data_IF_755358472192
#
_entry.id   IF_755358472192
#
_cell.length_a   1.000
_cell.length_b   1.000
_cell.length_c   1.000
_cell.angle_alpha   90.00
_cell.angle_beta   90.00
_cell.angle_gamma   90.00
#
_symmetry.space_group_name_H-M   'P 1'
#
loop_
_entity.id
_entity.type
_entity.pdbx_description
1 polymer ?
#
# COMPACT_ATOMS: atom_id res chain seq x y z
N UNK A 1 -39.47 -43.36 13.94
CA UNK A 1 -40.12 -41.99 13.66
C UNK A 1 -38.39 -41.51 13.79
N UNK A 2 -37.98 -40.97 13.10
CA UNK A 2 -38.68 -40.02 11.85
C UNK A 2 -39.58 -38.82 12.21
N UNK A 3 -39.32 -37.72 12.34
CA UNK A 3 -38.63 -37.22 11.51
C UNK A 3 -38.21 -35.46 11.93
N UNK A 4 -37.49 -34.61 11.33
CA UNK A 4 -37.63 -33.46 10.56
C UNK A 4 -36.92 -32.25 11.44
N UNK A 5 -35.99 -31.51 11.30
CA UNK A 5 -36.07 -30.62 11.00
C UNK A 5 -35.00 -29.77 10.29
N UNK A 6 -35.14 -29.58 9.40
CA UNK A 6 -34.69 -28.63 7.99
C UNK A 6 -34.66 -27.28 8.63
N UNK A 7 -33.92 -26.53 8.60
CA UNK A 7 -33.31 -25.63 7.69
C UNK A 7 -32.40 -24.92 8.47
N UNK A 8 -31.17 -24.91 7.93
CA UNK A 8 -30.58 -23.85 7.57
C UNK A 8 -29.15 -23.58 7.04
N UNK A 9 -29.46 -23.84 5.55
CA UNK A 9 -28.11 -23.72 4.53
C UNK A 9 -28.63 -22.66 4.27
N UNK A 10 -27.56 -21.20 4.72
CA UNK A 10 -27.47 -20.10 3.56
C UNK A 10 -26.11 -19.28 3.98
N UNK A 11 -24.79 -19.77 2.97
CA UNK A 11 -25.01 -19.19 1.97
C UNK A 11 -23.96 -17.84 1.43
N UNK A 12 -22.92 -18.86 1.49
CA UNK A 12 -21.76 -17.61 1.47
C UNK A 12 -20.57 -18.42 0.86
N UNK A 13 -20.46 -18.93 -0.39
CA UNK A 13 -21.00 -18.08 -1.52
C UNK A 13 -20.30 -17.89 -2.11
N UNK A 14 -19.03 -18.40 -2.37
CA UNK A 14 -17.82 -17.66 -3.97
C UNK A 14 -17.50 -15.93 -3.41
N UNK A 15 -16.98 -15.85 -2.86
CA UNK A 15 -15.99 -14.95 -2.74
C UNK A 15 -15.06 -15.07 -4.13
N UNK A 16 -15.20 -15.14 -4.96
CA UNK A 16 -14.69 -15.25 -6.40
C UNK A 16 -13.43 -15.09 -6.75
N UNK A 17 -13.20 -16.11 -7.19
CA UNK A 17 -11.60 -16.42 -7.91
C UNK A 17 -12.16 -15.41 -9.05
N UNK A 18 -11.86 -13.79 -8.53
CA UNK A 18 -11.43 -12.94 -9.24
C UNK A 18 -10.11 -12.75 -9.35
N UNK A 19 -9.65 -13.82 -11.04
CA UNK A 19 -8.51 -13.65 -11.49
C UNK A 19 -6.99 -13.87 -11.01
N UNK A 20 -6.68 -14.86 -10.48
CA UNK A 20 -5.15 -14.82 -9.96
C UNK A 20 -4.04 -13.80 -10.68
N UNK A 21 -4.73 -13.64 -11.96
CA UNK A 21 -4.12 -12.17 -12.26
C UNK A 21 -4.80 -11.15 -12.18
N UNK A 22 -4.41 -10.52 -11.34
CA UNK A 22 -5.11 -9.16 -10.75
C UNK A 22 -5.10 -8.63 -9.40
N UNK A 23 -4.81 -9.84 -8.67
CA UNK A 23 -5.10 -9.34 -7.49
C UNK A 23 -3.58 -8.43 -6.94
N UNK A 24 -3.31 -7.86 -6.29
CA UNK A 24 -1.89 -6.93 -5.83
C UNK A 24 -2.12 -7.15 -4.16
N UNK A 25 -1.08 -7.78 -4.05
CA UNK A 25 -0.43 -8.02 -2.17
C UNK A 25 -0.04 -6.57 -1.93
N UNK A 26 -0.28 -6.29 -0.83
CA UNK A 26 0.05 -4.68 -0.09
C UNK A 26 0.86 -5.23 1.24
N UNK A 27 1.96 -4.76 1.28
CA UNK A 27 2.99 -4.91 2.19
C UNK A 27 3.25 -3.71 2.91
N UNK A 28 3.35 -3.93 4.25
CA UNK A 28 3.89 -2.18 4.60
C UNK A 28 5.67 -2.31 4.48
N UNK A 29 5.96 -1.05 4.21
CA UNK A 29 7.13 -0.41 3.77
C UNK A 29 7.79 -0.27 5.85
N UNK A 30 9.04 -1.15 5.72
CA UNK A 30 9.95 -1.32 6.69
C UNK A 30 11.07 -1.45 6.99
N UNK A 31 11.98 -0.29 7.84
CA UNK A 31 13.05 -0.15 7.31
C UNK A 31 14.04 0.96 6.39
N UNK A 32 15.15 1.60 6.34
CA UNK A 32 15.38 1.89 5.45
C UNK A 32 15.68 1.86 4.01
N UNK A 33 15.80 0.51 4.09
CA UNK A 33 16.08 -0.26 2.69
C UNK A 33 14.70 -0.17 1.74
N UNK A 34 14.09 -0.60 2.25
CA UNK A 34 12.37 -0.07 1.75
C UNK A 34 11.82 0.93 1.42
N UNK A 35 11.74 1.67 2.41
CA UNK A 35 11.61 3.05 2.39
C UNK A 35 12.46 3.47 0.83
N UNK A 36 13.83 3.40 0.45
CA UNK A 36 14.57 3.84 -0.30
C UNK A 36 13.94 3.28 -1.50
N UNK A 37 13.61 1.85 -1.58
CA UNK A 37 12.55 1.35 -2.58
C UNK A 37 11.52 2.03 -2.82
N UNK A 38 10.50 2.58 -1.97
CA UNK A 38 9.44 3.24 -1.72
C UNK A 38 9.50 4.37 -2.34
N UNK A 39 10.39 5.39 -2.13
CA UNK A 39 10.97 6.57 -2.40
C UNK A 39 11.59 6.68 -4.33
N UNK A 40 12.21 5.54 -4.60
CA UNK A 40 12.35 5.42 -5.89
C UNK A 40 11.66 4.51 -6.99
N UNK A 41 9.95 4.16 -6.17
CA UNK A 41 9.43 3.18 -7.20
C UNK A 41 8.93 4.41 -8.48
N UNK A 42 8.38 5.61 -8.32
CA UNK A 42 8.08 6.61 -9.62
C UNK A 42 9.03 6.51 -10.31
N UNK A 43 10.19 6.72 -10.13
CA UNK A 43 11.34 6.58 -11.33
C UNK A 43 10.65 5.31 -12.49
N UNK A 44 10.53 4.27 -11.62
CA UNK A 44 10.63 3.12 -12.62
C UNK A 44 8.83 2.70 -13.06
N UNK A 45 8.08 3.36 -12.47
CA UNK A 45 6.61 3.41 -12.87
C UNK A 45 6.25 4.88 -13.94
N UNK A 46 6.83 5.72 -13.83
CA UNK A 46 6.92 6.62 -15.03
C UNK A 46 7.75 6.58 -15.74
N UNK A 47 8.74 6.02 -15.92
CA UNK A 47 9.64 5.72 -17.10
C UNK A 47 9.53 6.53 -18.13
N UNK A 48 9.65 7.30 -19.07
CA UNK A 48 8.99 7.25 -20.25
C UNK A 48 7.94 8.05 -20.22
N UNK A 49 6.92 8.49 -19.64
CA UNK A 49 6.32 9.61 -19.28
C UNK A 49 6.61 10.86 -20.00
N UNK A 50 6.43 11.36 -20.85
CA UNK A 50 7.16 12.91 -21.83
C UNK A 50 6.34 13.88 -20.12
N UNK A 51 5.63 13.86 -19.41
CA UNK A 51 5.19 14.56 -18.71
C UNK A 51 5.36 14.78 -17.50
N UNK A 52 6.40 13.63 -16.55
CA UNK A 52 6.98 13.70 -15.32
C UNK A 52 8.10 14.07 -15.08
N UNK A 53 7.87 14.77 -14.34
CA UNK A 53 8.85 15.97 -13.72
C UNK A 53 9.26 14.69 -12.39
N UNK A 54 11.00 14.18 -12.15
CA UNK A 54 11.48 13.44 -10.91
C UNK A 54 11.10 14.55 -10.15
N UNK A 55 10.56 14.02 -8.64
CA UNK A 55 11.05 15.09 -7.28
C UNK A 55 12.72 14.73 -7.12
N UNK A 56 13.23 15.73 -6.37
CA UNK A 56 14.61 15.86 -5.63
C UNK A 56 14.54 14.50 -4.89
N UNK A 57 15.73 13.43 -5.40
CA UNK A 57 15.28 12.35 -4.15
C UNK A 57 16.14 12.89 -2.34
N UNK A 58 16.47 13.77 -2.72
CA UNK A 58 17.27 13.97 -1.31
C UNK A 58 16.02 14.68 -0.12
N UNK A 59 15.27 15.75 -1.42
CA UNK A 59 13.74 16.01 -0.50
C UNK A 59 13.07 15.01 -0.25
N UNK A 60 12.69 14.09 -1.05
CA UNK A 60 11.87 12.83 -0.53
C UNK A 60 12.29 11.99 0.24
N UNK A 61 13.55 11.49 0.08
CA UNK A 61 14.37 10.70 1.44
C UNK A 61 13.99 12.17 2.77
N UNK A 62 14.50 13.05 3.07
CA UNK A 62 13.99 13.79 4.06
C UNK A 62 12.44 13.84 4.60
N UNK A 63 11.76 14.19 3.18
CA UNK A 63 10.26 14.24 4.35
C UNK A 63 9.88 12.90 4.51
N UNK A 64 10.26 11.84 3.96
CA UNK A 64 9.22 10.60 4.20
C UNK A 64 10.33 9.79 5.33
N UNK A 65 11.29 10.17 6.08
CA UNK A 65 12.30 9.76 7.35
C UNK A 65 11.38 9.92 8.15
N UNK A 66 10.49 9.51 9.12
CA UNK A 66 10.21 9.27 9.92
C UNK A 66 10.92 9.90 11.08
N UNK A 67 12.17 10.07 11.59
CA UNK A 67 12.94 10.43 12.24
C UNK A 67 13.37 11.66 11.80
N UNK A 68 13.28 12.49 10.71
CA UNK A 68 13.93 13.67 10.28
C UNK A 68 12.77 14.88 10.09
N UNK A 69 11.51 14.21 9.96
CA UNK A 69 10.61 14.71 9.32
C UNK A 69 10.01 15.73 10.77
N UNK A 70 9.62 16.60 10.91
CA UNK A 70 8.74 17.07 11.75
C UNK A 70 7.18 16.96 11.84
N UNK A 71 6.81 16.80 11.01
CA UNK A 71 5.48 16.36 10.86
C UNK A 71 4.94 14.94 11.88
N UNK A 72 6.31 13.76 12.28
CA UNK A 72 5.79 12.99 12.56
C UNK A 72 6.03 13.16 14.35
N UNK A 73 6.14 14.61 14.74
CA UNK A 73 6.18 14.61 15.86
C UNK A 73 5.01 14.23 16.74
N UNK A 74 3.80 15.08 15.92
CA UNK A 74 2.10 15.14 15.93
C UNK A 74 1.17 14.25 14.66
N UNK A 75 1.80 13.40 14.12
CA UNK A 75 1.54 12.90 13.40
C UNK A 75 1.95 11.19 12.78
N UNK A 76 1.09 10.68 12.68
CA UNK A 76 1.14 9.00 12.44
C UNK A 76 1.68 9.00 10.60
N UNK A 77 2.52 8.18 10.11
CA UNK A 77 2.25 8.02 8.61
C UNK A 77 2.46 6.44 8.14
N UNK A 78 1.55 5.95 7.82
CA UNK A 78 2.14 4.45 6.90
C UNK A 78 2.23 4.09 5.75
N UNK A 79 3.25 3.53 5.38
CA UNK A 79 3.80 3.59 3.90
C UNK A 79 3.46 1.94 3.52
N UNK A 80 3.36 2.62 2.05
CA UNK A 80 2.17 0.89 1.58
C UNK A 80 3.15 0.51 0.53
N UNK A 81 3.78 -0.75 -0.46
CA UNK A 81 4.02 -1.10 -1.84
C UNK A 81 2.91 -1.67 -2.18
N UNK A 82 2.27 -2.04 -3.19
CA UNK A 82 1.36 -3.52 -3.96
C UNK A 82 2.59 -3.92 -4.47
N UNK A 83 2.15 -5.23 -5.00
CA UNK A 83 3.13 -6.27 -5.60
C UNK A 83 2.09 -7.15 -6.31
N UNK A 84 2.43 -7.41 -7.15
CA UNK A 84 1.68 -7.97 -8.42
C UNK A 84 2.87 -9.25 -9.25
N UNK A 85 2.54 -10.56 -8.97
CA UNK A 85 3.50 -11.80 -9.63
C UNK A 85 4.83 -11.00 -9.04
N UNK A 86 5.03 -10.85 -7.89
CA UNK A 86 6.53 -10.65 -7.00
C UNK A 86 6.89 -9.06 -8.17
N UNK A 87 6.39 -8.29 -8.32
CA UNK A 87 6.69 -7.20 -9.27
C UNK A 87 5.76 -6.05 -8.23
N UNK A 88 6.84 -5.20 -8.02
CA UNK A 88 6.28 -3.88 -7.24
C UNK A 88 5.40 -3.24 -8.46
N UNK A 89 3.96 -2.79 -8.06
CA UNK A 89 2.91 -2.04 -9.28
C UNK A 89 2.21 -0.69 -8.77
N UNK A 90 2.60 -0.59 -7.39
CA UNK A 90 2.11 1.21 -6.80
C UNK A 90 2.73 0.86 -5.33
N UNK A 91 2.41 2.32 -4.97
CA UNK A 91 2.88 2.87 -3.50
C UNK A 91 1.87 3.58 -3.20
N UNK A 92 1.61 3.24 -2.07
CA UNK A 92 0.43 4.41 -0.70
C UNK A 92 1.02 4.99 0.16
N UNK A 93 0.34 6.30 0.86
CA UNK A 93 0.94 7.02 2.19
C UNK A 93 -0.30 7.05 2.49
N UNK A 94 -0.60 6.28 3.92
CA UNK A 94 -1.87 6.85 4.87
C UNK A 94 -1.44 7.70 5.80
N UNK A 95 -1.74 9.38 6.47
CA UNK A 95 -1.39 10.01 7.29
C UNK A 95 -2.16 10.45 8.31
N UNK A 96 -2.40 10.26 9.57
CA UNK A 96 -3.17 10.56 10.56
C UNK A 96 -2.25 11.73 11.54
N UNK A 97 -3.07 12.77 11.39
CA UNK A 97 -2.89 14.19 11.87
C UNK A 97 -3.98 14.24 13.43
N UNK A 98 -3.16 14.50 14.24
CA UNK A 98 -3.87 14.27 15.48
C UNK A 98 -3.83 15.65 16.08
N UNK A 99 -3.58 16.67 15.45
CA UNK A 99 -3.68 18.07 15.60
C UNK A 99 -5.22 18.35 15.05
N UNK A 100 -5.73 17.66 14.19
CA UNK A 100 -6.64 18.25 13.18
C UNK A 100 -7.81 17.53 13.13
N UNK A 101 -7.63 16.33 13.65
CA UNK A 101 -8.75 15.21 13.92
C UNK A 101 -9.08 15.48 15.54
#
# INVERSE_FOLDING_TARGET
MKERQTSQQRGEGASTAASRVGQAEVRPVRGRRELQAFIRLPWRLYRGHANWVPPLLSERKRHLDRGRNPFSEHAEAEYLRAWRGGEPVGRVSAHVDHRLN
#
